data_IF_132152424288
#
_entry.id   IF_132152424288
#
_cell.length_a   1.000
_cell.length_b   1.000
_cell.length_c   1.000
_cell.angle_alpha   90.00
_cell.angle_beta   90.00
_cell.angle_gamma   90.00
#
_symmetry.space_group_name_H-M   'P 1'
#
loop_
_entity.id
_entity.type
_entity.pdbx_description
1 polymer ?
#
# COMPACT_ATOMS: atom_id res chain seq x y z
N UNK A 1 47.57 28.21 0.47
CA UNK A 1 47.67 27.40 0.01
C UNK A 1 47.26 25.97 0.54
N UNK A 2 46.59 25.35 -0.59
CA UNK A 2 45.87 24.22 -0.47
C UNK A 2 45.33 23.00 0.37
N UNK A 3 44.90 22.01 0.38
CA UNK A 3 43.30 22.27 1.50
C UNK A 3 42.98 21.10 2.37
N UNK A 4 41.77 20.62 2.01
CA UNK A 4 41.02 19.02 2.85
C UNK A 4 41.30 18.85 4.00
N UNK A 5 39.64 19.12 4.64
CA UNK A 5 38.62 17.41 4.98
C UNK A 5 37.63 17.72 5.42
N UNK A 6 36.41 16.80 4.88
CA UNK A 6 35.17 16.71 4.84
C UNK A 6 34.55 17.56 5.50
N UNK A 7 32.91 17.83 5.18
CA UNK A 7 31.57 17.78 5.84
C UNK A 7 31.43 16.41 6.41
N UNK A 8 30.97 16.52 8.25
CA UNK A 8 30.04 15.82 8.32
C UNK A 8 28.56 16.67 9.57
N UNK A 9 27.84 17.09 8.95
CA UNK A 9 26.68 17.41 9.24
C UNK A 9 26.16 16.49 10.41
N UNK A 10 26.15 16.49 11.79
CA UNK A 10 25.41 15.39 12.55
C UNK A 10 23.78 16.00 12.61
N UNK A 11 23.05 15.29 11.57
CA UNK A 11 21.70 15.28 11.52
C UNK A 11 21.35 13.97 12.68
N UNK A 12 20.88 14.76 13.98
CA UNK A 12 20.36 13.43 15.06
C UNK A 12 18.87 13.11 14.46
N UNK A 13 18.41 12.45 13.73
CA UNK A 13 17.61 11.56 13.95
C UNK A 13 17.13 11.07 15.05
N UNK A 14 15.93 11.61 16.01
CA UNK A 14 15.53 10.71 17.04
C UNK A 14 14.72 9.90 17.15
N UNK A 15 15.00 8.54 16.33
CA UNK A 15 14.11 7.63 16.45
C UNK A 15 13.32 7.04 17.64
N UNK A 16 12.29 7.30 17.44
CA UNK A 16 11.47 6.62 18.90
C UNK A 16 12.04 5.57 19.06
N UNK A 17 12.84 5.22 20.11
CA UNK A 17 12.86 4.15 20.78
C UNK A 17 11.40 3.26 21.05
N UNK A 18 10.75 2.67 20.19
CA UNK A 18 10.39 1.43 20.64
C UNK A 18 11.00 0.39 21.06
N UNK A 19 11.49 0.21 22.16
CA UNK A 19 12.39 -1.35 22.75
C UNK A 19 12.00 -2.99 22.00
N UNK A 20 12.09 -2.55 20.64
CA UNK A 20 11.47 -3.78 20.40
C UNK A 20 12.93 -4.70 20.48
N UNK A 21 12.90 -5.28 21.44
CA UNK A 21 14.09 -6.25 21.39
C UNK A 21 14.62 -7.17 19.91
N UNK A 22 15.00 -6.68 19.59
CA UNK A 22 15.82 -7.14 18.48
C UNK A 22 16.22 -8.50 18.56
N UNK A 23 15.22 -9.52 18.19
CA UNK A 23 15.49 -11.35 18.75
C UNK A 23 16.24 -12.13 17.43
N UNK A 24 17.64 -12.59 17.70
CA UNK A 24 18.32 -13.33 17.04
C UNK A 24 17.54 -14.69 16.96
N UNK A 25 17.54 -15.07 16.14
CA UNK A 25 16.95 -16.83 15.84
C UNK A 25 17.26 -17.30 14.51
N UNK A 26 17.17 -18.20 14.76
CA UNK A 26 17.18 -19.51 13.23
C UNK A 26 16.00 -19.40 12.98
N UNK A 27 15.69 -19.21 11.41
CA UNK A 27 14.78 -19.35 10.74
C UNK A 27 15.01 -20.40 9.52
N UNK A 28 13.69 -21.16 9.03
CA UNK A 28 13.93 -22.45 8.63
C UNK A 28 13.05 -21.79 7.41
N UNK A 29 12.74 -23.03 6.23
CA UNK A 29 12.42 -22.75 5.18
C UNK A 29 11.08 -23.74 5.64
N UNK A 30 9.78 -23.65 4.77
CA UNK A 30 8.75 -24.51 5.26
C UNK A 30 8.69 -25.97 5.54
N UNK A 31 9.90 -26.53 4.74
CA UNK A 31 9.94 -28.37 5.08
C UNK A 31 10.98 -28.19 5.80
N UNK A 32 11.54 -27.20 6.42
CA UNK A 32 13.13 -27.15 7.65
C UNK A 32 14.01 -28.21 7.31
N UNK A 33 14.51 -28.09 6.12
CA UNK A 33 15.35 -28.72 5.43
C UNK A 33 16.22 -27.66 5.13
N UNK A 34 16.09 -26.52 5.24
CA UNK A 34 16.99 -25.19 4.92
C UNK A 34 16.97 -24.23 6.06
N UNK A 35 17.85 -23.32 6.51
CA UNK A 35 18.16 -22.56 7.55
C UNK A 35 18.82 -21.93 7.70
N UNK A 36 18.84 -20.41 8.57
CA UNK A 36 19.41 -19.50 8.29
C UNK A 36 19.09 -18.71 9.84
N UNK A 37 20.91 -18.38 10.42
CA UNK A 37 20.51 -17.10 11.78
C UNK A 37 20.29 -15.77 11.42
N UNK A 38 18.81 -15.14 11.85
CA UNK A 38 19.19 -13.45 11.29
C UNK A 38 18.41 -12.91 12.48
N UNK A 39 18.29 -11.53 12.79
CA UNK A 39 17.76 -10.89 13.85
C UNK A 39 16.77 -10.73 13.29
N UNK A 40 14.85 -10.91 13.82
CA UNK A 40 13.96 -10.23 13.61
C UNK A 40 13.80 -8.22 13.57
N UNK A 41 13.23 -7.66 12.98
CA UNK A 41 13.31 -6.28 12.45
C UNK A 41 12.00 -6.03 12.76
N UNK A 42 10.91 -6.59 12.19
CA UNK A 42 9.28 -6.98 11.75
C UNK A 42 8.50 -7.65 11.25
N UNK A 43 7.43 -7.68 11.39
CA UNK A 43 6.25 -8.52 10.27
C UNK A 43 5.27 -7.77 10.02
N UNK A 44 4.48 -7.61 9.29
CA UNK A 44 3.01 -7.84 8.80
C UNK A 44 2.11 -9.13 8.76
N UNK A 45 1.03 -9.38 8.25
CA UNK A 45 -0.07 -10.32 8.10
C UNK A 45 0.94 -11.28 6.99
N UNK A 46 1.72 -10.57 6.19
CA UNK A 46 1.99 -11.88 5.00
C UNK A 46 3.72 -11.48 4.95
N UNK A 47 4.60 -10.71 6.04
CA UNK A 47 5.62 -10.73 5.13
C UNK A 47 6.57 -10.38 6.93
N UNK A 48 7.67 -11.31 6.95
CA UNK A 48 8.56 -10.86 8.02
C UNK A 48 9.86 -10.38 7.84
N UNK A 49 10.53 -9.16 8.12
CA UNK A 49 12.06 -8.56 8.07
C UNK A 49 12.69 -9.28 8.43
N UNK A 50 14.06 -9.46 8.36
CA UNK A 50 15.05 -10.22 9.21
C UNK A 50 16.61 -9.36 8.51
N UNK A 51 17.31 -9.31 9.40
CA UNK A 51 18.68 -8.91 9.10
C UNK A 51 19.53 -10.25 9.62
N UNK A 52 20.12 -10.69 8.75
CA UNK A 52 21.15 -11.49 8.80
C UNK A 52 22.68 -10.69 9.40
N UNK A 53 23.56 -11.46 9.58
CA UNK A 53 24.85 -11.73 10.24
C UNK A 53 25.92 -10.68 9.55
N UNK A 54 25.55 -10.96 7.95
CA UNK A 54 26.47 -9.99 7.18
C UNK A 54 25.69 -8.50 6.99
N UNK A 55 24.86 -8.03 7.88
CA UNK A 55 24.60 -6.98 7.84
C UNK A 55 22.97 -6.74 6.34
N UNK A 56 22.97 -7.92 6.06
CA UNK A 56 21.90 -7.89 4.53
C UNK A 56 20.22 -8.17 5.25
N UNK A 57 19.56 -7.19 4.91
CA UNK A 57 18.25 -6.95 5.09
C UNK A 57 17.54 -7.64 4.26
N UNK A 58 16.30 -8.91 4.32
CA UNK A 58 15.46 -8.91 3.38
C UNK A 58 14.48 -9.39 4.11
N UNK A 59 13.50 -9.38 2.99
CA UNK A 59 11.99 -9.98 3.80
C UNK A 59 11.64 -11.03 2.78
N UNK A 60 10.78 -11.78 3.86
CA UNK A 60 10.17 -13.30 3.55
C UNK A 60 8.94 -13.82 3.75
N UNK A 61 8.31 -14.39 2.93
CA UNK A 61 6.84 -14.65 3.11
C UNK A 61 6.40 -15.49 4.63
N UNK A 62 5.74 -15.07 5.06
CA UNK A 62 5.71 -15.93 6.28
C UNK A 62 4.92 -17.53 6.19
N UNK A 63 4.41 -17.43 5.10
CA UNK A 63 3.71 -19.13 4.34
C UNK A 63 5.02 -19.36 3.78
N UNK A 64 6.11 -19.37 3.44
CA UNK A 64 7.57 -20.18 3.41
C UNK A 64 8.12 -20.57 4.21
N UNK A 65 7.88 -19.83 5.88
CA UNK A 65 8.41 -20.41 6.67
C UNK A 65 8.22 -22.02 7.43
N UNK A 66 8.69 -22.06 8.22
CA UNK A 66 8.47 -23.18 8.84
C UNK A 66 7.27 -23.03 9.89
N UNK A 67 6.58 -24.38 10.14
CA UNK A 67 5.54 -23.74 11.34
C UNK A 67 5.69 -23.10 12.65
N UNK A 68 7.20 -23.31 12.94
CA UNK A 68 7.41 -23.03 14.72
C UNK A 68 7.62 -21.27 14.43
N UNK A 69 8.54 -20.97 13.10
CA UNK A 69 8.65 -19.58 12.89
C UNK A 69 7.55 -18.59 13.23
N UNK A 70 6.31 -19.31 11.68
CA UNK A 70 4.91 -18.82 11.83
C UNK A 70 3.94 -18.51 13.05
N UNK A 71 4.07 -19.44 14.00
CA UNK A 71 3.96 -19.91 15.76
C UNK A 71 4.39 -18.84 16.50
N UNK A 72 5.51 -17.95 15.98
CA UNK A 72 6.51 -17.32 16.88
C UNK A 72 5.62 -15.90 16.63
N UNK A 73 5.98 -15.94 15.01
CA UNK A 73 5.92 -14.90 15.04
C UNK A 73 4.05 -14.26 15.22
N UNK A 74 2.94 -15.49 15.09
CA UNK A 74 2.04 -15.10 15.12
C UNK A 74 1.91 -14.74 17.13
N UNK A 75 2.65 -15.32 17.75
CA UNK A 75 2.65 -14.84 19.44
C UNK A 75 2.98 -13.78 19.93
N UNK A 76 4.13 -13.22 18.77
CA UNK A 76 4.97 -11.67 18.63
C UNK A 76 3.80 -10.84 18.19
N UNK A 77 2.67 -10.82 17.91
CA UNK A 77 1.78 -10.12 17.56
C UNK A 77 0.51 -10.53 17.34
N UNK A 78 -0.37 -10.95 18.50
CA UNK A 78 -1.23 -12.04 18.28
C UNK A 78 -2.69 -11.49 17.26
N UNK A 79 -2.68 -12.19 16.12
CA UNK A 79 -4.17 -11.62 15.52
C UNK A 79 -5.11 -11.50 16.08
N UNK A 80 -6.05 -10.13 15.91
CA UNK A 80 -7.41 -9.80 17.05
C UNK A 80 -8.61 -10.09 16.58
N UNK A 81 -8.83 -11.33 16.90
CA UNK A 81 -9.89 -11.99 16.91
C UNK A 81 -10.58 -11.56 15.55
N UNK A 82 -10.62 -13.37 15.01
CA UNK A 82 -11.21 -14.17 13.95
C UNK A 82 -11.04 -13.35 12.50
N UNK A 83 -9.91 -13.09 12.25
CA UNK A 83 -9.50 -12.23 11.03
C UNK A 83 -10.01 -13.38 9.99
N UNK A 84 -11.19 -13.02 9.19
CA UNK A 84 -11.38 -13.70 7.63
C UNK A 84 -10.05 -14.62 7.07
N UNK A 85 -10.09 -15.45 6.52
CA UNK A 85 -8.61 -16.36 6.26
C UNK A 85 -8.34 -14.92 4.64
N UNK A 86 -7.44 -14.36 4.91
CA UNK A 86 -6.80 -13.16 3.93
C UNK A 86 -6.31 -14.11 2.64
N UNK A 87 -7.59 -13.53 1.60
CA UNK A 87 -7.50 -14.12 0.41
C UNK A 87 -5.82 -13.25 -0.12
N UNK A 88 -5.22 -14.61 -0.64
CA UNK A 88 -3.88 -13.83 -1.16
C UNK A 88 -4.22 -13.00 -2.27
N UNK A 89 -4.83 -13.41 -3.16
CA UNK A 89 -5.10 -12.72 -4.23
C UNK A 89 -6.00 -11.10 -3.76
N UNK A 90 -6.40 -11.11 -2.35
CA UNK A 90 -6.80 -9.56 -2.45
C UNK A 90 -6.27 -8.58 -2.94
N UNK A 91 -6.74 -7.47 -3.54
CA UNK A 91 -5.59 -6.26 -4.13
C UNK A 91 -5.98 -4.69 -3.66
N UNK A 92 -7.54 -5.00 -2.67
CA UNK A 92 -8.03 -4.08 -1.45
C UNK A 92 -9.23 -4.38 -0.46
N UNK A 93 -8.52 -4.61 0.88
CA UNK A 93 -9.11 -5.48 1.84
C UNK A 93 -9.20 -6.42 1.57
N UNK A 94 -10.59 -7.11 0.94
CA UNK A 94 -11.01 -8.61 0.56
C UNK A 94 -11.36 -8.36 -0.85
N UNK A 95 -11.02 -7.51 -1.86
CA UNK A 95 -11.83 -7.34 -2.98
C UNK A 95 -10.81 -7.94 -3.88
N UNK A 96 -11.18 -8.38 -4.99
CA UNK A 96 -10.05 -9.34 -5.71
C UNK A 96 -10.58 -8.51 -7.44
N UNK A 97 -9.30 -8.85 -8.51
CA UNK A 97 -9.92 -8.80 -9.43
C UNK A 97 -10.61 -9.81 -9.84
N UNK A 98 -11.54 -9.49 -10.91
CA UNK A 98 -12.74 -10.86 -11.32
C UNK A 98 -14.18 -10.58 -10.75
N UNK A 99 -14.37 -9.64 -8.94
CA UNK A 99 -15.41 -10.52 -8.30
C UNK A 99 -16.28 -9.39 -9.68
N UNK A 100 -17.60 -9.97 -9.66
CA UNK A 100 -18.80 -9.18 -9.87
C UNK A 100 -19.62 -7.83 -9.14
N UNK A 101 -20.57 -6.97 -9.71
CA UNK A 101 -20.72 -6.27 -8.81
C UNK A 101 -21.29 -6.75 -7.68
N UNK A 102 -21.76 -7.68 -7.04
CA UNK A 102 -22.46 -8.33 -6.25
C UNK A 102 -21.80 -8.76 -5.27
N UNK A 103 -20.76 -9.21 -5.82
CA UNK A 103 -19.49 -9.82 -4.99
C UNK A 103 -18.72 -8.49 -3.96
N UNK A 104 -18.55 -7.38 -4.99
CA UNK A 104 -17.97 -6.25 -4.32
C UNK A 104 -18.89 -5.72 -3.43
N UNK A 105 -20.17 -5.13 -3.59
CA UNK A 105 -20.95 -4.71 -3.01
C UNK A 105 -21.36 -5.71 -1.54
N UNK A 106 -21.68 -6.84 -1.80
CA UNK A 106 -20.82 -7.96 -0.42
C UNK A 106 -20.17 -7.35 0.72
N UNK A 107 -18.52 -7.65 -0.37
CA UNK A 107 -17.61 -7.06 0.28
C UNK A 107 -17.40 -5.96 1.12
N UNK A 108 -17.63 -4.75 0.21
CA UNK A 108 -17.49 -3.40 0.74
C UNK A 108 -18.33 -3.07 1.68
N UNK A 109 -19.51 -4.22 2.32
CA UNK A 109 -20.48 -3.66 3.49
C UNK A 109 -20.11 -4.60 4.64
N UNK A 110 -19.12 -5.52 4.66
CA UNK A 110 -18.55 -6.58 5.33
C UNK A 110 -17.38 -5.51 5.59
N UNK A 111 -16.88 -4.77 4.93
CA UNK A 111 -15.39 -3.76 5.20
C UNK A 111 -15.25 -3.07 6.58
N UNK A 112 -14.26 -3.43 6.98
CA UNK A 112 -13.90 -2.81 8.41
C UNK A 112 -13.13 -1.54 8.32
N UNK A 113 -12.51 -1.34 6.95
CA UNK A 113 -11.80 -0.18 6.47
C UNK A 113 -12.41 1.20 5.64
N UNK A 114 -13.45 0.64 4.86
CA UNK A 114 -14.02 1.51 4.03
C UNK A 114 -15.62 1.95 4.85
N UNK A 115 -16.19 2.80 4.18
CA UNK A 115 -17.80 3.17 5.33
C UNK A 115 -18.66 3.65 3.60
N UNK A 116 -19.77 3.32 3.52
CA UNK A 116 -20.40 4.16 2.61
C UNK A 116 -20.99 5.51 2.75
N UNK A 117 -21.36 6.40 1.98
CA UNK A 117 -21.26 7.88 1.86
C UNK A 117 -23.11 8.06 1.34
N UNK A 118 -23.60 7.12 1.27
CA UNK A 118 -24.72 6.87 0.55
C UNK A 118 -25.60 6.10 1.52
N UNK A 119 -27.06 6.22 1.19
CA UNK A 119 -27.93 5.34 1.80
C UNK A 119 -28.09 4.07 0.65
N UNK A 120 -28.30 2.71 0.86
CA UNK A 120 -28.24 1.74 -0.33
C UNK A 120 -28.75 1.92 -0.75
N UNK A 121 -30.25 1.82 -0.59
CA UNK A 121 -31.52 2.12 -1.40
C UNK A 121 -31.60 3.01 -2.69
N UNK A 122 -30.35 3.84 -2.82
CA UNK A 122 -29.61 4.62 -3.91
C UNK A 122 -28.88 4.42 -4.51
N UNK A 123 -28.00 3.12 -4.48
CA UNK A 123 -26.88 2.62 -5.00
C UNK A 123 -27.40 1.70 -6.45
N UNK A 124 -28.74 1.62 -7.01
CA UNK A 124 -29.14 1.17 -8.01
C UNK A 124 -29.42 2.47 -9.38
N UNK A 125 -29.22 3.68 -8.71
CA UNK A 125 -29.42 5.05 -9.16
C UNK A 125 -28.25 5.34 -9.78
N UNK A 126 -26.74 5.54 -8.56
CA UNK A 126 -26.15 6.47 -8.82
C UNK A 126 -24.88 5.41 -8.92
N UNK A 127 -25.36 4.03 -8.77
CA UNK A 127 -23.55 3.12 -8.89
C UNK A 127 -22.61 3.22 -8.02
N UNK A 128 -21.97 2.84 -7.51
CA UNK A 128 -21.07 2.50 -6.34
C UNK A 128 -19.54 3.45 -6.60
N UNK A 129 -19.43 3.96 -8.05
CA UNK A 129 -18.28 5.31 -7.69
C UNK A 129 -18.48 6.37 -6.97
N UNK A 130 -17.77 6.72 -5.94
CA UNK A 130 -17.94 7.64 -5.39
C UNK A 130 -19.20 7.20 -4.07
N UNK A 131 -19.25 6.43 -3.98
CA UNK A 131 -20.25 5.82 -2.74
C UNK A 131 -19.28 5.28 -1.65
N UNK A 132 -18.33 4.79 -1.54
CA UNK A 132 -17.65 4.60 -0.47
C UNK A 132 -15.87 5.14 0.14
N UNK A 133 -16.25 4.88 1.13
CA UNK A 133 -14.91 5.64 1.16
C UNK A 133 -14.01 4.96 2.68
N UNK A 134 -12.43 5.25 2.39
CA UNK A 134 -12.14 5.01 4.21
C UNK A 134 -12.61 5.56 5.28
N UNK A 135 -12.92 4.72 5.85
CA UNK A 135 -13.37 5.39 7.84
C UNK A 135 -12.42 6.02 8.37
N UNK A 136 -11.45 5.73 7.89
CA UNK A 136 -9.74 6.04 8.35
C UNK A 136 -9.05 7.48 7.65
N UNK A 137 -8.95 8.37 8.37
CA UNK A 137 -8.19 9.52 7.12
C UNK A 137 -6.99 9.08 6.72
N UNK A 138 -6.18 8.97 5.61
CA UNK A 138 -4.80 8.74 5.55
C UNK A 138 -4.01 9.76 5.15
N UNK A 139 -2.90 10.19 6.02
CA UNK A 139 -2.25 11.92 5.96
C UNK A 139 -3.78 12.98 5.40
N UNK A 140 -4.60 12.78 6.84
CA UNK A 140 -5.60 13.42 6.93
C UNK A 140 -6.65 14.00 5.93
N UNK A 141 -6.65 13.16 4.95
CA UNK A 141 -7.50 13.00 3.89
C UNK A 141 -8.79 11.52 3.89
N UNK A 142 -10.15 11.61 3.57
CA UNK A 142 -10.32 10.31 3.07
C UNK A 142 -10.23 9.84 1.72
N UNK A 143 -10.03 8.99 1.42
CA UNK A 143 -10.13 8.38 0.17
C UNK A 143 -11.52 7.76 -0.36
N UNK A 144 -12.07 8.38 -1.28
CA UNK A 144 -12.78 7.54 -1.94
C UNK A 144 -12.75 6.66 -3.20
N UNK A 145 -13.56 5.39 -3.16
CA UNK A 145 -13.62 4.30 -4.00
C UNK A 145 -14.14 4.86 -5.27
N UNK A 146 -13.46 4.41 -6.53
CA UNK A 146 -13.63 3.97 -7.90
C UNK A 146 -13.59 2.98 -8.29
N UNK A 147 -14.69 2.43 -9.54
CA UNK A 147 -14.63 1.07 -10.26
C UNK A 147 -14.81 1.02 -11.61
N UNK A 148 -13.70 0.24 -11.86
CA UNK A 148 -14.10 0.13 -13.44
C UNK A 148 -14.40 -1.78 -13.95
N UNK A 149 -14.94 -1.59 -14.69
CA UNK A 149 -15.69 -3.08 -15.40
C UNK A 149 -15.53 -3.05 -16.28
N UNK A 150 -14.83 -4.93 -16.42
CA UNK A 150 -15.08 -5.62 -17.81
C UNK A 150 -16.60 -4.96 -18.62
N UNK A 151 -16.23 -5.80 -20.10
CA UNK A 151 -17.56 -5.61 -20.42
C UNK A 151 -18.70 -7.07 -19.77
N UNK A 152 -17.84 -7.84 -19.58
CA UNK A 152 -18.19 -8.97 -18.35
C UNK A 152 -19.30 -8.73 -17.68
N UNK A 153 -18.84 -7.34 -16.88
CA UNK A 153 -19.32 -6.72 -15.38
C UNK A 153 -18.55 -7.40 -14.41
N UNK A 154 -17.23 -8.16 -14.32
CA UNK A 154 -16.11 -8.13 -13.46
C UNK A 154 -15.32 -6.87 -13.15
N UNK A 155 -14.49 -6.94 -12.04
CA UNK A 155 -13.83 -5.86 -11.42
C UNK A 155 -12.40 -5.93 -12.11
N UNK A 156 -11.95 -4.94 -12.99
CA UNK A 156 -10.93 -4.72 -13.39
C UNK A 156 -9.71 -3.77 -13.11
N UNK A 157 -10.68 -2.51 -12.38
CA UNK A 157 -9.50 -1.72 -11.73
C UNK A 157 -10.19 -1.05 -10.66
N UNK A 158 -9.44 -0.70 -9.45
CA UNK A 158 -10.34 -0.39 -8.09
C UNK A 158 -9.32 1.02 -8.39
N UNK A 159 -9.76 2.30 -8.10
CA UNK A 159 -9.00 3.82 -8.08
C UNK A 159 -9.56 4.29 -6.36
N UNK A 160 -8.65 4.51 -5.67
CA UNK A 160 -8.59 5.21 -4.04
C UNK A 160 -8.08 6.85 -4.34
N UNK A 161 -9.31 7.90 -4.65
CA UNK A 161 -9.13 9.15 -5.12
C UNK A 161 -9.23 9.95 -3.86
N UNK A 162 -9.07 10.87 -3.38
CA UNK A 162 -9.03 12.21 -2.20
C UNK A 162 -10.32 13.09 -3.25
N UNK A 163 -10.93 13.73 -2.34
CA UNK A 163 -11.87 14.74 -2.77
C UNK A 163 -10.76 15.86 -3.71
N UNK A 164 -11.23 16.49 -4.85
CA UNK A 164 -10.14 17.28 -5.64
C UNK A 164 -10.23 18.66 -4.60
N UNK A 165 -8.50 19.02 -4.31
CA UNK A 165 -8.70 20.19 -3.50
C UNK A 165 -7.71 21.51 -4.39
N UNK A 166 -7.79 22.58 -4.12
CA UNK A 166 -7.29 23.75 -4.51
C UNK A 166 -5.88 23.77 -4.61
N UNK A 167 -5.07 24.66 -5.44
CA UNK A 167 -3.87 24.90 -5.33
C UNK A 167 -2.99 24.97 -4.22
N UNK A 168 -3.88 25.56 -3.22
CA UNK A 168 -3.05 25.56 -1.57
C UNK A 168 -3.08 24.53 -0.87
N UNK A 169 -3.49 23.26 -0.91
CA UNK A 169 -3.31 22.54 -0.17
C UNK A 169 -2.06 21.40 -1.09
N UNK A 170 -1.91 21.97 -1.95
CA UNK A 170 -1.18 21.27 -3.01
C UNK A 170 -0.17 20.13 -2.70
N UNK A 171 1.53 21.10 -1.72
CA UNK A 171 2.30 21.64 -0.91
C UNK A 171 2.40 20.89 0.28
N UNK A 172 1.11 20.73 1.07
CA UNK A 172 0.81 20.19 2.26
C UNK A 172 0.05 19.13 2.09
N UNK A 173 -1.59 19.35 2.41
CA UNK A 173 -2.67 18.17 2.51
C UNK A 173 -2.55 17.10 1.46
N UNK A 174 -2.09 17.76 0.44
CA UNK A 174 -2.15 16.36 -0.96
C UNK A 174 -0.45 15.95 -0.44
N UNK A 175 0.61 16.39 -0.14
CA UNK A 175 1.84 15.86 -0.16
C UNK A 175 1.80 14.70 0.91
N UNK A 176 1.01 15.09 2.21
CA UNK A 176 1.01 14.34 3.70
C UNK A 176 0.48 12.78 2.97
N UNK A 177 -1.31 13.02 2.22
CA UNK A 177 -1.98 12.04 1.81
C UNK A 177 -0.57 11.17 1.21
N UNK A 178 -0.35 11.99 0.42
CA UNK A 178 1.04 10.94 -0.91
C UNK A 178 1.76 10.50 -0.32
N UNK A 179 2.54 10.61 0.91
CA UNK A 179 3.38 10.24 2.02
C UNK A 179 3.40 8.73 3.00
N UNK A 180 1.54 8.93 3.21
CA UNK A 180 1.36 8.21 4.31
C UNK A 180 1.10 6.85 2.93
N UNK A 181 0.17 7.32 1.98
CA UNK A 181 -0.40 6.49 0.83
C UNK A 181 0.77 5.51 0.63
N UNK A 182 2.14 6.24 -0.16
CA UNK A 182 3.00 5.27 -0.14
C UNK A 182 3.77 4.67 0.45
N UNK A 183 3.90 5.27 1.75
CA UNK A 183 4.19 3.69 3.29
C UNK A 183 3.50 2.94 3.40
N UNK A 184 1.99 3.44 3.19
CA UNK A 184 0.84 1.97 3.61
C UNK A 184 1.11 0.97 2.57
N UNK A 185 0.80 1.46 1.16
CA UNK A 185 1.38 1.06 -0.22
C UNK A 185 2.55 -0.32 -0.01
N UNK A 186 3.51 0.35 0.53
CA UNK A 186 4.89 -0.50 0.82
C UNK A 186 4.90 -1.13 1.97
N UNK A 187 4.41 -0.66 2.36
CA UNK A 187 3.69 -1.72 3.69
C UNK A 187 2.44 -2.92 3.54
N UNK A 188 1.92 -3.08 2.72
CA UNK A 188 0.73 -4.09 2.22
C UNK A 188 1.89 -4.95 1.21
N UNK A 189 2.80 -4.34 0.07
CA UNK A 189 2.80 -4.64 -1.06
C UNK A 189 4.33 -4.76 -1.23
N UNK A 190 5.50 -4.52 -0.30
CA UNK A 190 6.69 -4.68 0.03
C UNK A 190 7.53 -3.43 -0.63
N UNK A 191 8.51 -3.45 -1.23
CA UNK A 191 8.94 -2.34 -1.68
C UNK A 191 9.12 -2.00 -3.22
N UNK A 192 8.38 -0.50 -3.82
CA UNK A 192 8.11 -0.24 -4.69
C UNK A 192 9.08 -0.83 -6.37
N UNK A 193 8.47 -0.63 -7.57
CA UNK A 193 9.08 -1.15 -8.25
C UNK A 193 9.55 0.22 -8.93
N UNK A 194 9.09 1.23 -9.04
CA UNK A 194 9.42 2.67 -9.38
C UNK A 194 9.07 3.74 -8.17
N UNK A 195 10.15 4.38 -7.24
CA UNK A 195 9.35 5.30 -6.54
C UNK A 195 9.89 6.67 -6.64
N UNK A 196 9.27 7.53 -7.52
CA UNK A 196 9.25 8.99 -7.79
C UNK A 196 9.45 9.64 -7.04
N UNK A 197 9.39 11.05 -7.06
CA UNK A 197 9.24 12.23 -6.15
C UNK A 197 8.02 12.75 -6.46
N UNK A 198 6.90 13.34 -5.53
CA UNK A 198 5.83 13.81 -5.35
C UNK A 198 6.17 14.51 -6.97
N UNK A 199 5.09 14.59 -7.70
CA UNK A 199 4.70 14.90 -8.58
C UNK A 199 4.97 16.94 -8.77
N UNK A 200 5.83 17.46 -9.88
CA UNK A 200 5.36 18.71 -9.47
C UNK A 200 4.08 19.78 -9.94
N UNK A 201 3.57 20.52 -9.70
CA UNK A 201 2.00 20.90 -10.11
C UNK A 201 2.16 21.20 -11.64
N UNK A 202 2.76 22.07 -11.78
CA UNK A 202 2.85 22.68 -13.35
C UNK A 202 3.26 21.34 -14.22
N UNK A 203 3.59 19.94 -13.81
CA UNK A 203 3.50 18.81 -14.72
C UNK A 203 2.02 18.57 -15.12
N UNK A 204 0.95 18.84 -14.15
CA UNK A 204 -0.12 18.68 -13.83
C UNK A 204 -0.95 19.04 -15.27
N UNK A 205 -2.10 18.74 -15.66
CA UNK A 205 -3.11 19.05 -16.64
C UNK A 205 -4.19 18.38 -16.68
N UNK A 206 -5.46 19.08 -16.74
CA UNK A 206 -6.65 18.53 -16.13
C UNK A 206 -6.89 17.30 -17.18
N UNK A 207 -7.92 16.06 -16.14
CA UNK A 207 -7.55 14.51 -16.52
C UNK A 207 -6.04 13.66 -17.05
N UNK A 208 -5.12 14.48 -16.78
CA UNK A 208 -3.82 13.38 -16.52
C UNK A 208 -3.59 12.98 -14.97
N UNK A 209 -3.64 11.69 -14.89
CA UNK A 209 -2.55 11.07 -14.31
C UNK A 209 -1.23 10.95 -14.26
N UNK A 210 -0.36 11.51 -13.64
CA UNK A 210 1.08 11.04 -13.36
C UNK A 210 1.30 10.25 -11.92
N UNK A 211 1.83 9.32 -12.61
CA UNK A 211 2.19 7.73 -11.76
C UNK A 211 4.02 8.51 -11.20
N UNK A 212 3.70 8.35 -9.80
CA UNK A 212 4.75 8.53 -9.55
C UNK A 212 5.75 7.25 -8.49
N UNK A 213 4.49 6.51 -8.53
CA UNK A 213 5.06 5.04 -7.77
C UNK A 213 4.09 4.07 -8.57
N UNK A 214 5.21 2.61 -8.42
CA UNK A 214 4.54 1.51 -8.94
C UNK A 214 4.69 0.25 -8.29
N UNK A 215 3.78 -0.77 -7.70
CA UNK A 215 4.14 -1.53 -7.04
C UNK A 215 3.56 -2.73 -7.56
N UNK A 216 4.39 -4.03 -7.87
CA UNK A 216 3.70 -5.71 -8.25
C UNK A 216 3.07 -6.21 -7.26
N UNK A 217 1.66 -6.49 -7.69
CA UNK A 217 0.70 -7.24 -6.68
C UNK A 217 0.78 -8.89 -6.53
N UNK A 218 1.22 -9.46 -5.50
CA UNK A 218 1.02 -10.64 -5.21
C UNK A 218 0.00 -11.82 -6.27
N UNK A 219 -1.40 -10.96 -6.18
CA UNK A 219 -2.48 -11.52 -7.30
C UNK A 219 -2.64 -11.25 -8.67
N UNK A 220 -1.77 -10.82 -8.91
CA UNK A 220 -1.30 -10.05 -10.34
C UNK A 220 -1.45 -8.69 -10.36
N UNK A 221 -0.72 -7.75 -11.56
CA UNK A 221 -1.04 -6.37 -11.82
C UNK A 221 -0.50 -6.17 -11.19
N UNK A 222 -0.88 -4.27 -10.96
CA UNK A 222 -0.18 -3.35 -10.44
C UNK A 222 -1.02 -2.16 -9.40
N UNK A 223 -0.39 -1.69 -8.55
CA UNK A 223 -0.42 -0.78 -7.81
C UNK A 223 0.42 0.71 -8.25
N UNK A 224 -0.52 1.87 -8.44
CA UNK A 224 -0.39 3.10 -8.99
C UNK A 224 -0.06 3.78 -8.16
N UNK A 225 0.56 5.21 -7.55
CA UNK A 225 0.04 6.36 -6.88
C UNK A 225 0.81 7.42 -7.42
N UNK A 226 -0.15 8.37 -7.34
CA UNK A 226 0.21 9.79 -7.98
C UNK A 226 -0.82 10.53 -8.05
N UNK A 227 -0.60 11.82 -8.64
CA UNK A 227 -1.62 12.88 -8.47
C UNK A 227 -2.11 13.26 -9.84
N UNK A 228 -3.54 13.67 -9.88
CA UNK A 228 -4.34 13.92 -11.23
C UNK A 228 -4.82 15.48 -10.75
N UNK A 229 -5.33 15.92 -11.75
CA UNK A 229 -5.96 17.30 -12.09
C UNK A 229 -7.36 17.27 -12.52
N UNK A 230 -8.36 17.46 -12.09
CA UNK A 230 -9.66 17.49 -12.53
C UNK A 230 -10.47 18.53 -12.42
N UNK A 231 -10.91 19.35 -13.19
CA UNK A 231 -11.55 20.67 -13.05
C UNK A 231 -11.43 21.56 -12.52
N UNK A 232 -9.60 21.81 -12.65
CA UNK A 232 -8.86 22.80 -12.13
C UNK A 232 -8.38 22.33 -10.58
N UNK A 233 -8.92 21.09 -10.06
CA UNK A 233 -8.51 20.89 -8.69
C UNK A 233 -7.44 19.99 -8.81
N UNK A 234 -6.95 19.55 -7.64
CA UNK A 234 -5.93 18.20 -7.55
C UNK A 234 -6.18 17.71 -6.26
N UNK A 235 -5.95 16.03 -7.27
CA UNK A 235 -6.06 15.05 -6.28
C UNK A 235 -5.03 14.12 -6.43
N UNK A 236 -4.99 12.97 -5.15
CA UNK A 236 -4.00 12.23 -4.79
C UNK A 236 -4.77 10.88 -5.21
N UNK A 237 -4.43 9.93 -6.48
CA UNK A 237 -4.75 8.47 -6.79
C UNK A 237 -4.10 7.71 -7.19
N UNK A 238 -4.69 6.29 -5.84
CA UNK A 238 -4.49 5.25 -6.12
C UNK A 238 -4.65 4.11 -7.08
N UNK A 239 -4.22 3.91 -8.12
CA UNK A 239 -5.00 2.71 -8.56
C UNK A 239 -4.57 1.74 -8.90
N UNK A 240 -5.24 0.30 -8.31
CA UNK A 240 -5.06 -1.07 -8.57
C UNK A 240 -5.21 -1.56 -10.00
N UNK A 241 -4.50 -1.83 -10.91
CA UNK A 241 -5.17 -2.57 -12.17
C UNK A 241 -4.46 -4.04 -12.43
N UNK A 242 -5.06 -4.13 -13.21
CA UNK A 242 -4.85 -6.10 -13.90
C UNK A 242 -3.55 -5.86 -14.63
N UNK A 243 -3.03 -4.94 -15.15
CA UNK A 243 -2.23 -4.93 -15.94
C UNK A 243 -0.70 -4.90 -15.04
N UNK A 244 0.00 -5.25 -15.99
CA UNK A 244 1.53 -5.23 -15.14
C UNK A 244 2.17 -4.05 -16.00
N UNK A 245 2.06 -3.34 -15.27
CA UNK A 245 2.92 -1.80 -15.35
C UNK A 245 4.47 -2.11 -15.27
N UNK A 246 5.52 -1.83 -16.06
CA UNK A 246 6.76 -2.05 -15.70
C UNK A 246 6.95 -0.44 -15.87
N UNK A 247 8.45 -0.07 -14.69
CA UNK A 247 9.03 1.20 -14.27
C UNK A 247 9.46 1.67 -15.82
N UNK A 248 9.31 3.14 -15.84
CA UNK A 248 9.63 3.70 -17.17
C UNK A 248 11.27 3.83 -16.77
N UNK A 249 12.19 3.09 -17.61
CA UNK A 249 13.39 3.57 -17.37
C UNK A 249 13.85 4.80 -17.60
N UNK A 250 13.99 5.50 -17.22
CA UNK A 250 15.23 6.62 -17.87
C UNK A 250 16.68 6.51 -18.37
N UNK A 251 16.63 6.96 -19.51
CA UNK A 251 18.02 6.69 -20.55
C UNK A 251 19.58 7.11 -19.27
#
# INVERSE_FOLDING_TARGET
MNPTQSFLIALLMILFIGTANAESRTWRNKEGSGSFTGTYLGHDARHVTIRRQDGQVFTLNIDKLHETDQAWLTAKNPPKAEETPINPNAIFDTLCFGDNRKDVEAKLKASKVVETTLDETFFGRFGLNGTYRTKQQIGGLHCELYFDWSKAGNLEEISLQTQGLGSESYASRLQDNWTELADLLTTLHGKPLQAGKYPERNELQNDLFLASHIWRLDGGGSALLGTSMQSGKYLIVVRFTTASIEPVRVP
#
